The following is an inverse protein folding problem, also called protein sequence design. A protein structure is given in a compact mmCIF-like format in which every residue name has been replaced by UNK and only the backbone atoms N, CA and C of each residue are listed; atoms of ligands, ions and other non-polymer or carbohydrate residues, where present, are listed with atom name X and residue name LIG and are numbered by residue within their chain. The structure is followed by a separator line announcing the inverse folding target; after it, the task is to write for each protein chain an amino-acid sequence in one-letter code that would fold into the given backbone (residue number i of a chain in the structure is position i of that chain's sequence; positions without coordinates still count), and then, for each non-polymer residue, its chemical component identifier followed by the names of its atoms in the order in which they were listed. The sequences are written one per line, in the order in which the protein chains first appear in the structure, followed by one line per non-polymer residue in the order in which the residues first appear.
data_IF_858448114117
#
_entry.id   IF_858448114117
#
_cell.length_a   1.000
_cell.length_b   1.000
_cell.length_c   1.000
_cell.angle_alpha   90.00
_cell.angle_beta   90.00
_cell.angle_gamma   90.00
#
_symmetry.space_group_name_H-M   'P 1'
#
loop_
_entity.id
_entity.type
_entity.pdbx_description
1 polymer ?
#
# COMPACT_ATOMS: atom_id res chain seq x y z
N UNK A 1 31.17 17.77 23.90
CA UNK A 1 31.08 19.49 25.01
C UNK A 1 30.96 18.67 25.62
N UNK A 2 32.11 19.26 26.92
CA UNK A 2 31.81 19.21 27.97
C UNK A 2 31.48 20.31 29.03
N UNK A 3 31.24 20.14 29.39
CA UNK A 3 30.94 21.33 30.59
C UNK A 3 31.37 21.30 32.43
N UNK A 4 32.05 22.49 32.61
CA UNK A 4 33.04 22.00 33.88
C UNK A 4 32.50 21.66 35.35
N UNK A 5 33.05 21.36 36.38
CA UNK A 5 32.82 21.80 38.04
C UNK A 5 32.98 22.72 38.28
N UNK A 6 31.91 23.08 39.40
CA UNK A 6 31.79 24.31 40.43
C UNK A 6 31.40 23.82 41.78
N UNK A 7 32.05 24.24 42.67
CA UNK A 7 32.33 24.06 43.99
C UNK A 7 31.23 25.09 44.21
N UNK A 8 29.83 24.85 45.31
CA UNK A 8 29.56 25.25 46.73
C UNK A 8 29.05 26.82 46.23
N UNK A 9 27.13 26.83 46.17
CA UNK A 9 27.14 27.55 47.36
C UNK A 9 25.00 27.10 47.43
N UNK A 10 24.92 27.26 48.63
CA UNK A 10 23.65 26.50 48.89
C UNK A 10 22.05 27.83 48.15
N UNK A 11 21.31 26.78 46.77
CA UNK A 11 20.24 27.77 46.44
C UNK A 11 19.49 26.44 46.18
N UNK A 12 18.21 26.71 46.64
CA UNK A 12 17.32 25.39 46.29
C UNK A 12 16.50 25.70 44.74
N UNK A 13 17.52 25.16 43.69
CA UNK A 13 16.75 25.46 42.57
C UNK A 13 15.87 23.98 42.84
N UNK A 14 14.35 24.55 42.84
CA UNK A 14 13.26 23.61 42.78
C UNK A 14 13.72 22.95 41.07
N UNK A 15 14.09 22.06 40.77
CA UNK A 15 14.11 20.78 39.70
C UNK A 15 12.16 21.84 38.99
N UNK A 16 12.11 22.13 38.05
CA UNK A 16 10.74 22.68 37.35
C UNK A 16 10.29 21.43 36.93
N UNK A 17 10.67 19.94 37.11
CA UNK A 17 9.72 18.73 36.84
C UNK A 17 9.88 18.37 38.16
N UNK A 18 8.35 18.03 38.62
CA UNK A 18 8.33 17.83 39.99
C UNK A 18 8.75 16.57 40.35
N UNK A 19 8.78 15.95 41.66
CA UNK A 19 8.98 14.61 41.80
C UNK A 19 8.99 12.95 41.60
N UNK A 20 7.79 13.37 40.44
CA UNK A 20 7.66 12.19 39.63
C UNK A 20 9.13 11.32 39.02
N UNK A 21 8.95 10.41 39.22
CA UNK A 21 10.19 9.91 37.98
C UNK A 21 9.82 9.06 36.87
N UNK A 22 10.00 10.57 36.37
CA UNK A 22 10.08 10.48 35.26
C UNK A 22 11.35 9.71 34.40
N UNK A 23 11.22 8.47 33.26
CA UNK A 23 12.10 7.92 32.86
C UNK A 23 12.92 9.09 32.05
N UNK A 24 14.43 8.86 32.16
CA UNK A 24 15.18 10.09 31.28
C UNK A 24 15.42 9.41 29.76
N UNK A 25 15.56 10.34 28.91
CA UNK A 25 15.26 9.87 27.51
C UNK A 25 16.98 8.90 27.01
N UNK A 26 17.69 8.79 27.58
CA UNK A 26 18.51 7.79 27.43
C UNK A 26 18.03 5.91 27.86
N UNK A 27 17.24 6.41 29.00
CA UNK A 27 16.44 5.22 29.44
C UNK A 27 15.34 4.72 28.65
N UNK A 28 14.49 5.66 28.14
CA UNK A 28 13.17 5.32 27.77
C UNK A 28 13.32 5.15 25.83
N UNK A 29 14.32 5.53 25.26
CA UNK A 29 14.36 5.12 24.14
C UNK A 29 15.74 4.13 23.82
N UNK A 30 16.02 3.77 25.27
CA UNK A 30 17.16 2.47 25.14
C UNK A 30 18.42 2.73 24.63
N UNK A 31 19.41 3.90 24.52
CA UNK A 31 20.40 4.38 23.91
C UNK A 31 21.42 3.41 24.01
N UNK A 32 21.71 3.26 24.86
CA UNK A 32 22.58 2.37 25.28
C UNK A 32 22.61 1.00 23.97
N UNK A 33 21.95 0.08 23.99
CA UNK A 33 21.34 -0.98 23.15
C UNK A 33 21.59 -0.60 21.58
N UNK A 34 20.97 0.95 21.64
CA UNK A 34 20.71 1.29 19.67
C UNK A 34 22.64 1.83 19.53
N UNK A 35 22.94 2.60 20.30
CA UNK A 35 24.06 3.67 19.50
C UNK A 35 25.43 2.62 20.44
N UNK A 36 25.13 1.41 20.91
CA UNK A 36 26.24 0.92 20.95
C UNK A 36 26.38 -0.86 19.89
N UNK A 37 25.07 -1.01 19.22
CA UNK A 37 25.07 -1.77 17.77
C UNK A 37 26.20 -1.60 16.78
N UNK A 38 26.84 -1.02 16.74
CA UNK A 38 27.33 -0.86 15.46
C UNK A 38 29.22 -1.14 15.11
N UNK A 39 29.10 -2.75 15.30
CA UNK A 39 30.57 -3.53 15.16
C UNK A 39 30.59 -3.55 13.55
N UNK A 40 31.53 -2.73 13.41
CA UNK A 40 32.89 -2.55 12.05
C UNK A 40 33.91 -3.99 12.32
N UNK A 41 33.46 -4.47 11.20
CA UNK A 41 34.13 -6.26 10.70
C UNK A 41 35.38 -5.60 10.46
N UNK A 42 35.69 -4.58 9.65
CA UNK A 42 37.12 -3.96 9.28
C UNK A 42 38.11 -3.64 9.84
N UNK A 43 37.67 -3.13 11.22
CA UNK A 43 38.14 -2.99 12.92
C UNK A 43 38.73 -3.77 13.01
N UNK A 44 37.45 -4.96 13.53
CA UNK A 44 38.04 -6.53 13.87
C UNK A 44 39.04 -6.95 13.23
N UNK A 45 39.31 -6.62 11.54
CA UNK A 45 39.96 -7.32 10.99
C UNK A 45 41.47 -6.64 10.94
N UNK A 46 41.77 -5.24 11.94
CA UNK A 46 42.79 -4.29 11.82
C UNK A 46 43.29 -3.75 10.66
N UNK A 47 42.07 -3.54 9.65
CA UNK A 47 42.19 -2.60 8.31
C UNK A 47 40.29 -1.89 8.22
N UNK A 48 40.35 -0.80 9.57
CA UNK A 48 39.22 -0.10 9.12
C UNK A 48 39.04 0.80 7.99
N UNK A 49 38.07 0.86 7.28
CA UNK A 49 37.46 1.95 6.66
C UNK A 49 36.32 2.40 6.96
N UNK A 50 36.50 3.43 6.90
CA UNK A 50 35.45 4.86 6.82
C UNK A 50 34.20 4.21 7.13
N UNK A 51 33.74 4.37 5.76
CA UNK A 51 32.18 4.16 5.30
C UNK A 51 31.39 3.17 5.69
N UNK A 52 32.49 1.91 6.61
CA UNK A 52 31.48 0.90 6.91
C UNK A 52 30.48 0.99 7.90
N UNK A 53 30.87 2.56 8.48
CA UNK A 53 29.87 2.94 9.72
C UNK A 53 28.75 3.21 9.08
N UNK A 54 28.96 4.01 8.25
CA UNK A 54 28.09 4.49 7.18
C UNK A 54 26.85 3.36 6.53
N UNK A 55 27.92 2.10 6.33
CA UNK A 55 26.78 1.28 5.96
C UNK A 55 25.80 0.68 6.88
N UNK A 56 26.48 0.31 7.87
CA UNK A 56 25.90 0.00 9.25
C UNK A 56 24.56 1.23 9.82
N UNK A 57 25.03 1.95 9.58
CA UNK A 57 23.97 3.37 10.15
C UNK A 57 22.91 2.87 9.35
N UNK A 58 23.14 3.13 8.09
CA UNK A 58 21.73 3.32 7.03
C UNK A 58 20.90 1.80 7.12
N UNK A 59 21.24 0.86 7.10
CA UNK A 59 20.89 -0.39 7.48
C UNK A 59 19.88 -0.52 8.45
N UNK A 60 20.78 -0.38 9.70
CA UNK A 60 19.43 -0.31 11.17
C UNK A 60 18.80 0.82 10.95
N UNK A 61 18.67 1.92 10.41
CA UNK A 61 17.56 2.77 10.12
C UNK A 61 16.64 2.77 9.20
N UNK A 62 16.89 1.50 8.42
CA UNK A 62 16.27 1.08 7.63
C UNK A 62 15.26 -0.24 8.34
N UNK A 63 16.32 -0.67 8.85
CA UNK A 63 15.31 -2.20 10.07
C UNK A 63 14.51 -0.89 11.13
N UNK A 64 14.53 -0.16 11.92
CA UNK A 64 14.13 0.57 12.37
C UNK A 64 12.46 1.14 11.62
N UNK A 65 12.99 1.38 10.55
CA UNK A 65 11.33 2.19 10.18
C UNK A 65 10.82 0.87 9.55
N UNK A 66 11.20 -0.03 9.28
CA UNK A 66 10.66 -1.44 8.85
C UNK A 66 9.52 -2.16 9.89
N UNK A 67 10.42 -2.28 10.94
CA UNK A 67 9.75 -2.60 12.34
C UNK A 67 8.32 -1.47 12.92
N UNK A 68 8.53 -0.25 12.43
CA UNK A 68 7.51 1.25 12.35
C UNK A 68 6.54 0.03 11.04
N UNK A 69 6.78 0.47 9.96
CA UNK A 69 5.70 -0.24 9.21
C UNK A 69 4.82 -1.37 9.24
N UNK A 70 5.85 -2.30 9.61
CA UNK A 70 5.36 -3.84 10.15
C UNK A 70 4.38 -3.50 11.39
N UNK A 71 4.56 -2.91 12.47
CA UNK A 71 3.62 -2.35 13.47
C UNK A 71 2.63 -1.92 12.93
N UNK A 72 2.44 -0.64 11.95
CA UNK A 72 1.46 0.08 11.18
C UNK A 72 0.58 -1.29 10.49
N UNK A 73 1.35 -1.45 9.73
CA UNK A 73 0.47 -2.86 8.67
C UNK A 73 -0.25 -3.94 9.70
N UNK A 74 0.08 -4.17 11.28
CA UNK A 74 -0.52 -5.52 11.82
C UNK A 74 -1.89 -5.07 12.34
N UNK A 75 -1.36 -3.62 13.14
CA UNK A 75 -2.38 -2.68 13.33
C UNK A 75 -3.51 -2.55 12.43
N UNK A 76 -3.32 -2.22 10.64
CA UNK A 76 -4.27 -2.16 10.26
C UNK A 76 -4.97 -3.21 9.90
N UNK A 77 -4.10 -4.84 9.46
CA UNK A 77 -4.72 -5.81 9.41
C UNK A 77 -5.88 -6.22 10.72
N UNK A 78 -5.64 -5.84 11.85
CA UNK A 78 -5.87 -6.06 12.86
C UNK A 78 -7.77 -5.29 12.92
N UNK A 79 -7.56 -3.89 12.09
CA UNK A 79 -8.74 -2.80 12.53
C UNK A 79 -9.37 -3.63 10.87
N UNK A 80 -9.12 -4.18 10.27
CA UNK A 80 -9.96 -4.55 8.54
C UNK A 80 -10.39 -5.83 9.19
N UNK A 81 -9.73 -7.09 10.21
CA UNK A 81 -10.26 -8.59 10.14
C UNK A 81 -11.39 -8.16 11.78
N UNK A 82 -12.58 -7.17 10.90
CA UNK A 82 -14.01 -7.48 11.80
C UNK A 82 -14.85 -7.18 10.64
N UNK A 83 -15.95 -8.19 10.98
CA UNK A 83 -17.15 -7.97 10.44
C UNK A 83 -18.26 -6.64 10.02
N UNK A 84 -17.27 -5.90 11.22
CA UNK A 84 -18.00 -4.30 10.38
C UNK A 84 -17.16 -3.40 10.81
N UNK A 85 -16.99 -2.36 10.29
CA UNK A 85 -15.63 -1.52 10.17
C UNK A 85 -16.78 -0.58 9.88
N UNK A 86 -16.39 0.23 11.58
CA UNK A 86 -17.23 1.67 12.04
C UNK A 86 -16.37 2.74 11.47
N UNK A 87 -17.41 3.78 10.85
CA UNK A 87 -16.44 4.78 10.08
C UNK A 87 -15.56 5.56 10.77
N UNK A 88 -15.48 5.73 12.40
CA UNK A 88 -14.29 6.09 13.21
C UNK A 88 -13.12 5.25 13.02
N UNK A 89 -12.98 3.99 12.26
CA UNK A 89 -11.93 3.11 12.36
C UNK A 89 -11.33 3.25 10.99
N UNK A 90 -12.24 3.18 10.20
CA UNK A 90 -11.68 4.20 8.82
C UNK A 90 -10.86 5.20 8.65
N UNK A 91 -10.64 5.85 9.34
CA UNK A 91 -9.91 7.58 10.02
C UNK A 91 -8.66 7.05 10.58
N UNK A 92 -8.88 6.18 11.28
CA UNK A 92 -7.48 5.18 11.86
C UNK A 92 -6.71 4.56 11.01
N UNK A 93 -7.74 3.76 10.24
CA UNK A 93 -6.91 3.02 9.34
C UNK A 93 -5.94 3.92 8.11
N UNK A 94 -7.16 5.20 7.53
CA UNK A 94 -6.03 6.35 6.76
C UNK A 94 -5.08 6.37 7.11
N UNK A 95 -5.02 7.04 8.58
CA UNK A 95 -4.19 7.84 9.18
C UNK A 95 -2.72 6.79 9.25
N UNK A 96 -2.64 5.64 9.51
CA UNK A 96 -1.68 4.68 9.96
C UNK A 96 -1.28 4.54 8.37
N UNK A 97 -2.33 4.34 7.42
CA UNK A 97 -1.64 4.05 5.80
C UNK A 97 -1.20 5.12 5.24
N UNK A 98 -1.52 6.14 5.40
CA UNK A 98 -1.21 7.27 5.03
C UNK A 98 0.76 7.56 5.89
N UNK A 99 0.68 7.33 7.14
CA UNK A 99 2.13 6.72 8.07
C UNK A 99 2.86 6.40 6.82
N UNK A 100 2.33 4.82 6.49
CA UNK A 100 3.46 3.87 5.98
C UNK A 100 3.73 4.17 4.80
N UNK A 101 2.79 5.52 3.72
CA UNK A 101 3.12 6.29 2.80
C UNK A 101 4.31 7.44 3.13
N UNK A 102 4.59 8.21 3.94
CA UNK A 102 5.68 9.00 4.65
C UNK A 102 6.78 8.47 4.93
N UNK A 103 6.41 7.08 5.61
CA UNK A 103 8.01 6.42 6.23
C UNK A 103 8.71 6.31 4.56
N UNK A 104 7.92 5.26 4.24
CA UNK A 104 8.02 4.74 2.59
C UNK A 104 8.92 6.05 1.51
N UNK A 105 7.92 7.30 1.65
CA UNK A 105 8.92 8.39 1.06
C UNK A 105 10.14 8.47 1.55
N UNK A 106 10.34 8.51 2.70
CA UNK A 106 11.96 8.96 3.51
C UNK A 106 12.58 7.67 2.93
N UNK A 107 12.08 6.04 3.16
CA UNK A 107 13.20 5.44 2.85
C UNK A 107 13.42 5.41 1.65
N UNK A 108 12.84 5.84 0.22
CA UNK A 108 12.96 6.50 -0.92
C UNK A 108 14.71 7.07 -0.75
N UNK A 109 14.03 8.20 -0.06
CA UNK A 109 15.12 9.06 0.06
C UNK A 109 16.02 8.99 0.43
N UNK A 110 16.26 7.73 1.51
CA UNK A 110 17.47 7.51 2.31
C UNK A 110 18.49 6.68 1.39
N UNK A 111 18.42 6.49 0.28
CA UNK A 111 19.30 5.64 -0.60
C UNK A 111 20.42 6.65 -1.50
N UNK A 112 19.99 7.89 -1.61
CA UNK A 112 21.19 8.87 -1.79
C UNK A 112 22.17 9.23 -1.21
N UNK A 113 22.10 8.76 0.45
CA UNK A 113 22.97 8.90 1.47
C UNK A 113 23.70 7.72 1.58
N UNK A 114 23.50 6.38 1.31
CA UNK A 114 24.31 5.36 0.97
C UNK A 114 24.93 5.79 -0.63
N UNK A 115 24.53 6.71 -1.26
CA UNK A 115 25.60 6.87 -2.57
C UNK A 115 26.68 7.74 -3.14
N UNK A 116 26.99 8.34 -1.10
CA UNK A 116 28.09 9.35 -1.00
C UNK A 116 29.34 7.99 -1.21
N UNK A 117 28.84 7.11 -0.14
CA UNK A 117 29.88 6.40 -0.34
C UNK A 117 31.03 6.05 -1.74
N UNK A 118 31.50 5.75 -1.85
CA UNK A 118 32.42 5.16 -3.41
C UNK A 118 32.30 3.95 -3.42
N UNK A 119 32.77 3.57 -4.67
CA UNK A 119 32.48 2.31 -5.62
C UNK A 119 33.57 1.17 -4.58
N UNK A 120 35.02 2.32 -4.83
CA UNK A 120 36.61 1.85 -3.99
C UNK A 120 36.31 1.67 -2.32
N UNK A 121 35.52 2.73 -1.99
CA UNK A 121 35.50 2.47 -0.23
C UNK A 121 34.40 1.02 0.13
N UNK A 122 33.59 0.89 -0.82
CA UNK A 122 32.77 -0.23 -0.81
C UNK A 122 33.45 -1.58 -0.53
N UNK A 123 34.65 -1.10 -2.18
CA UNK A 123 35.12 -2.67 -2.08
C UNK A 123 36.15 -2.58 -0.96
N UNK A 124 37.20 -2.08 -0.48
CA UNK A 124 38.04 -2.64 0.90
C UNK A 124 36.98 -2.68 2.13
N UNK A 125 36.04 -3.00 2.31
CA UNK A 125 34.93 -4.15 3.48
C UNK A 125 34.29 -4.58 2.75
N UNK A 126 33.49 -4.66 1.57
CA UNK A 126 32.99 -5.78 1.22
C UNK A 126 33.06 -7.26 1.11
N UNK A 127 34.20 -7.80 1.27
CA UNK A 127 34.46 -8.82 1.73
C UNK A 127 34.19 -9.75 3.43
N UNK A 128 34.55 -8.77 3.67
CA UNK A 128 33.66 -8.95 5.63
C UNK A 128 32.45 -8.94 5.77
N UNK A 129 31.68 -8.62 4.78
CA UNK A 129 29.85 -9.18 4.54
C UNK A 129 29.74 -10.46 4.13
N UNK A 130 30.53 -11.26 3.02
CA UNK A 130 29.57 -12.67 2.77
C UNK A 130 29.99 -13.43 4.03
N UNK A 131 29.08 -14.08 4.34
CA UNK A 131 27.86 -14.53 2.97
C UNK A 131 26.85 -13.48 3.12
N UNK A 132 26.84 -12.62 4.28
CA UNK A 132 25.70 -11.74 4.06
C UNK A 132 25.15 -10.85 3.14
N UNK A 133 23.57 -10.63 3.12
CA UNK A 133 22.97 -10.06 2.22
C UNK A 133 21.57 -9.02 2.72
N UNK A 134 21.05 -8.39 1.86
CA UNK A 134 19.73 -7.95 2.13
C UNK A 134 18.70 -9.23 1.64
N UNK A 135 19.17 -10.06 1.04
CA UNK A 135 18.27 -11.29 1.22
C UNK A 135 17.58 -11.57 2.42
N UNK A 136 18.63 -11.47 3.43
CA UNK A 136 18.06 -12.08 5.07
C UNK A 136 17.40 -11.00 5.56
N UNK A 137 17.37 -10.24 5.36
CA UNK A 137 16.47 -8.84 6.15
C UNK A 137 14.89 -9.91 6.17
N UNK A 138 15.45 -10.24 7.05
CA UNK A 138 13.18 -10.75 7.65
C UNK A 138 12.49 -9.85 7.97
N UNK A 139 12.61 -8.78 8.25
CA UNK A 139 11.51 -7.43 8.12
C UNK A 139 11.19 -7.13 7.00
N UNK A 140 11.68 -6.97 6.05
CA UNK A 140 11.27 -6.53 4.26
C UNK A 140 10.65 -8.29 3.72
N UNK A 141 11.11 -9.09 4.37
CA UNK A 141 9.81 -10.11 3.90
C UNK A 141 8.57 -10.34 4.66
N UNK A 142 8.98 -10.36 5.88
CA UNK A 142 7.83 -9.87 6.89
C UNK A 142 6.75 -8.96 5.42
N UNK A 143 7.00 -7.93 5.81
CA UNK A 143 6.25 -6.89 5.13
C UNK A 143 5.66 -7.17 3.93
N UNK A 144 6.40 -7.70 2.51
CA UNK A 144 6.15 -7.97 1.85
C UNK A 144 4.87 -9.09 2.15
N UNK A 145 5.50 -9.96 2.43
CA UNK A 145 3.96 -10.79 3.27
C UNK A 145 2.39 -10.58 3.63
N UNK A 146 3.22 -9.67 4.56
CA UNK A 146 1.71 -8.90 5.47
C UNK A 146 1.35 -7.97 4.46
N UNK A 147 1.72 -7.48 3.46
CA UNK A 147 1.00 -6.62 2.41
C UNK A 147 0.23 -7.23 1.54
N UNK A 148 0.68 -8.54 1.04
CA UNK A 148 0.12 -9.33 0.34
C UNK A 148 0.51 -10.28 -1.01
N UNK A 149 2.38 -9.77 -1.40
CA UNK A 149 2.84 -10.88 -2.21
C UNK A 149 3.12 -11.76 -2.50
N UNK A 150 2.69 -12.84 -3.04
CA UNK A 150 2.29 -14.38 -2.88
C UNK A 150 3.26 -15.11 -3.48
N UNK A 151 3.77 -16.07 -2.83
CA UNK A 151 5.30 -16.92 -3.54
C UNK A 151 5.22 -17.04 -5.11
N UNK A 152 4.38 -17.64 -5.38
CA UNK A 152 4.32 -18.34 -6.31
C UNK A 152 4.33 -16.49 -7.60
N UNK A 153 4.23 -15.28 -7.50
CA UNK A 153 4.67 -14.09 -7.80
C UNK A 153 5.60 -13.91 -7.72
N UNK A 154 6.74 -14.32 -6.96
CA UNK A 154 8.08 -14.41 -6.70
C UNK A 154 8.88 -15.06 -7.65
N UNK A 155 10.04 -14.31 -8.21
CA UNK A 155 11.07 -14.21 -9.28
C UNK A 155 11.94 -15.76 -8.41
N UNK A 156 11.89 -17.20 -9.55
CA UNK A 156 12.34 -17.97 -9.16
C UNK A 156 13.39 -18.37 -8.35
N UNK A 157 14.34 -17.44 -8.64
CA UNK A 157 16.05 -17.06 -7.67
C UNK A 157 15.13 -17.14 -6.46
N UNK A 158 13.70 -16.19 -5.64
CA UNK A 158 13.24 -15.99 -4.63
C UNK A 158 12.15 -16.30 -4.50
N UNK A 159 11.52 -17.76 -4.71
CA UNK A 159 10.72 -18.36 -4.59
C UNK A 159 10.59 -19.01 -3.26
N UNK A 160 12.22 -19.51 -2.65
CA UNK A 160 12.35 -20.47 -1.52
C UNK A 160 13.58 -19.47 -1.15
N UNK A 161 12.88 -18.07 -0.38
CA UNK A 161 13.56 -16.87 0.27
C UNK A 161 13.74 -17.63 1.82
N UNK A 162 13.21 -18.55 2.28
CA UNK A 162 13.43 -19.04 3.60
C UNK A 162 14.90 -19.69 3.66
N UNK A 163 14.96 -20.37 2.52
CA UNK A 163 16.46 -20.87 2.85
C UNK A 163 17.73 -19.54 3.32
N UNK A 164 17.26 -19.03 3.35
CA UNK A 164 18.36 -17.87 3.59
C UNK A 164 18.67 -17.32 4.70
N UNK A 165 17.72 -17.91 6.24
CA UNK A 165 17.29 -17.47 6.78
C UNK A 165 17.86 -18.72 7.68
N UNK A 166 18.50 -19.83 6.97
CA UNK A 166 18.96 -20.99 7.37
C UNK A 166 18.12 -22.06 8.35
N UNK A 167 18.73 -22.39 9.56
CA UNK A 167 18.07 -22.66 10.76
C UNK A 167 17.58 -21.60 12.00
N UNK A 168 17.20 -20.73 11.71
CA UNK A 168 16.70 -20.02 12.71
C UNK A 168 15.12 -19.80 12.57
N UNK A 169 14.88 -20.83 14.23
CA UNK A 169 13.62 -21.02 14.38
C UNK A 169 13.07 -20.49 14.17
N UNK A 170 13.05 -19.11 14.98
CA UNK A 170 12.23 -17.79 15.22
C UNK A 170 11.88 -16.86 13.90
N UNK A 171 12.79 -16.89 13.21
CA UNK A 171 12.51 -16.21 12.10
C UNK A 171 12.35 -17.12 10.74
N UNK A 172 12.06 -18.31 10.61
CA UNK A 172 11.32 -19.21 10.03
C UNK A 172 9.97 -19.26 10.38
N UNK A 173 9.36 -19.51 11.70
CA UNK A 173 8.17 -19.39 12.29
C UNK A 173 7.05 -18.07 11.92
N UNK A 174 8.01 -16.58 11.91
CA UNK A 174 7.80 -15.52 11.64
C UNK A 174 7.35 -15.54 10.00
N UNK A 175 8.32 -16.34 9.37
CA UNK A 175 8.07 -16.45 7.97
C UNK A 175 6.60 -16.94 7.40
N UNK A 176 6.36 -18.15 8.12
CA UNK A 176 5.25 -19.52 7.85
C UNK A 176 3.80 -18.64 8.84
N UNK A 177 4.07 -17.94 9.52
CA UNK A 177 3.02 -16.93 10.25
C UNK A 177 2.39 -16.17 9.39
N UNK A 178 3.39 -14.99 8.70
CA UNK A 178 3.29 -14.22 7.68
C UNK A 178 2.82 -14.54 6.20
N UNK A 179 3.03 -16.09 5.98
CA UNK A 179 2.40 -16.68 4.86
C UNK A 179 1.02 -16.67 4.92
N UNK A 180 0.66 -17.12 6.29
CA UNK A 180 -0.67 -17.90 6.48
C UNK A 180 -1.60 -17.35 7.00
N UNK A 181 -1.17 -16.16 7.75
CA UNK A 181 -1.96 -15.46 8.07
C UNK A 181 -2.47 -14.32 7.18
N UNK A 182 -4.00 -13.93 7.22
CA UNK A 182 -4.54 -12.68 6.20
C UNK A 182 -3.72 -11.42 5.97
N UNK A 183 -3.40 -11.67 4.72
CA UNK A 183 -2.54 -10.37 4.46
C UNK A 183 -3.11 -9.21 4.31
N UNK A 184 -2.97 -7.61 4.51
CA UNK A 184 -3.66 -6.83 4.00
C UNK A 184 -4.77 -6.83 2.79
N UNK A 185 -4.30 -7.22 1.91
CA UNK A 185 -4.85 -7.58 0.46
C UNK A 185 -5.55 -8.66 0.28
N UNK A 186 -5.65 -9.49 1.57
CA UNK A 186 -6.86 -10.53 1.40
C UNK A 186 -7.81 -10.02 2.67
N UNK A 187 -7.64 -9.39 3.19
CA UNK A 187 -8.48 -8.27 4.46
C UNK A 187 -9.16 -6.80 3.37
N UNK A 188 -8.41 -6.32 2.48
CA UNK A 188 -9.07 -5.32 2.02
C UNK A 188 -9.92 -6.02 0.90
N UNK A 189 -9.83 -7.00 0.51
CA UNK A 189 -10.86 -7.43 -0.57
C UNK A 189 -11.92 -8.16 -0.15
N UNK A 190 -11.39 -9.26 1.42
CA UNK A 190 -12.93 -8.84 1.72
C UNK A 190 -13.60 -7.93 2.36
N UNK A 191 -13.01 -6.18 2.58
CA UNK A 191 -13.91 -5.73 2.97
C UNK A 191 -14.61 -4.69 1.75
N UNK A 192 -13.86 -4.60 0.25
CA UNK A 192 -14.18 -4.32 -0.59
C UNK A 192 -16.02 -5.24 -1.23
N UNK A 193 -15.42 -6.64 -1.06
CA UNK A 193 -16.49 -7.42 -1.15
C UNK A 193 -17.70 -7.09 -0.54
N UNK A 194 -17.93 -6.60 0.59
CA UNK A 194 -19.21 -5.66 1.40
C UNK A 194 -19.56 -4.71 0.99
N UNK A 195 -18.42 -3.97 0.19
CA UNK A 195 -19.29 -2.44 -0.47
C UNK A 195 -20.47 -2.29 -0.71
N UNK A 196 -21.21 -1.37 -0.50
CA UNK A 196 -23.10 -1.28 -0.07
C UNK A 196 -22.85 -0.97 -1.37
N UNK A 197 -24.32 -1.15 -2.50
CA UNK A 197 -24.74 -1.49 -3.81
C UNK A 197 -24.37 -2.29 -4.20
N UNK A 198 -23.58 -3.26 -4.15
CA UNK A 198 -22.73 -4.52 -5.20
C UNK A 198 -24.19 -4.90 -5.21
N UNK A 199 -25.27 -5.33 -4.22
CA UNK A 199 -26.38 -6.30 -3.66
C UNK A 199 -27.13 -6.65 -5.29
N UNK A 200 -27.89 -7.76 -5.53
CA UNK A 200 -28.95 -7.62 -6.66
C UNK A 200 -30.21 -7.31 -5.98
N UNK A 201 -30.61 -7.37 -5.11
CA UNK A 201 -31.89 -7.24 -4.82
C UNK A 201 -32.24 -5.26 -4.17
N UNK A 202 -30.42 -5.26 -3.78
CA UNK A 202 -30.53 -3.53 -3.84
C UNK A 202 -30.10 -2.97 -4.76
N UNK A 203 -29.13 -1.98 -4.79
CA UNK A 203 -28.90 -0.79 -6.21
C UNK A 203 -28.39 -1.58 -6.98
N UNK A 204 -28.15 -2.63 -7.31
CA UNK A 204 -27.17 -3.64 -8.31
C UNK A 204 -26.26 -2.96 -9.40
N UNK A 205 -25.57 -2.14 -8.53
CA UNK A 205 -24.13 -1.54 -9.79
C UNK A 205 -24.51 -1.89 -10.73
N UNK A 206 -23.84 -3.72 -10.63
CA UNK A 206 -23.29 -4.51 -11.62
C UNK A 206 -24.12 -5.04 -12.66
N UNK A 207 -25.18 -5.17 -12.64
CA UNK A 207 -25.53 -5.21 -14.06
C UNK A 207 -26.42 -3.65 -15.00
N UNK A 208 -26.29 -2.64 -13.86
CA UNK A 208 -26.53 -0.96 -14.41
C UNK A 208 -25.23 -0.43 -15.04
N UNK A 209 -24.33 -1.06 -14.64
CA UNK A 209 -22.80 -0.54 -15.03
C UNK A 209 -22.25 -1.56 -16.07
N UNK A 210 -23.16 -2.67 -16.66
CA UNK A 210 -22.80 -3.47 -17.37
C UNK A 210 -23.87 -2.43 -18.84
N UNK A 211 -25.20 -2.74 -18.37
CA UNK A 211 -26.04 -2.14 -19.11
C UNK A 211 -25.68 -0.47 -19.49
N UNK A 212 -25.17 0.46 -18.88
CA UNK A 212 -24.86 1.63 -19.37
C UNK A 212 -23.43 1.67 -20.35
N UNK A 213 -22.64 0.61 -19.81
CA UNK A 213 -21.35 0.50 -21.10
C UNK A 213 -21.79 0.08 -22.56
N UNK A 214 -22.60 -0.87 -22.28
CA UNK A 214 -23.56 -1.34 -23.43
C UNK A 214 -24.10 -0.08 -23.98
N UNK A 215 -24.60 0.60 -23.65
CA UNK A 215 -25.79 1.68 -23.93
C UNK A 215 -24.72 3.03 -24.66
N UNK A 216 -23.81 3.00 -23.95
CA UNK A 216 -22.34 4.05 -24.76
C UNK A 216 -21.50 3.58 -25.74
N UNK A 217 -20.87 2.41 -25.81
CA UNK A 217 -20.86 1.69 -26.80
C UNK A 217 -20.79 1.58 -28.16
N UNK A 218 -22.65 1.60 -27.71
CA UNK A 218 -23.61 1.42 -29.22
C UNK A 218 -24.11 2.31 -29.53
N UNK A 219 -23.51 3.91 -28.30
CA UNK A 219 -24.05 5.65 -28.98
C UNK A 219 -22.57 6.01 -29.77
N UNK A 220 -21.64 5.39 -29.32
CA UNK A 220 -20.04 5.56 -30.29
C UNK A 220 -20.40 4.16 -31.36
N UNK A 221 -20.55 3.73 -31.59
CA UNK A 221 -20.60 2.62 -32.55
C UNK A 221 -21.24 3.68 -33.72
N UNK A 222 -22.41 4.07 -33.31
CA UNK A 222 -23.79 4.60 -34.31
C UNK A 222 -22.81 5.99 -34.60
N UNK A 223 -22.64 6.66 -33.58
CA UNK A 223 -21.44 8.09 -33.96
C UNK A 223 -20.58 7.64 -34.78
N UNK A 224 -19.71 6.73 -34.69
CA UNK A 224 -18.56 6.43 -35.54
C UNK A 224 -19.12 5.25 -36.93
N UNK A 225 -20.25 5.20 -36.88
CA UNK A 225 -20.75 5.03 -38.67
C UNK A 225 -21.20 6.02 -39.38
N UNK A 226 -21.58 7.34 -38.79
CA UNK A 226 -21.88 8.72 -39.45
C UNK A 226 -20.63 9.37 -40.13
N UNK A 227 -19.30 9.26 -39.48
CA UNK A 227 -17.94 9.25 -39.69
C UNK A 227 -17.81 9.28 -41.52
N UNK A 228 -17.09 10.73 -41.65
CA UNK A 228 -17.56 10.85 -43.51
C UNK A 228 -16.23 10.49 -43.63
N UNK A 229 -15.25 9.98 -42.95
CA UNK A 229 -13.68 9.83 -43.26
C UNK A 229 -13.29 8.60 -43.01
N UNK A 230 -13.45 7.74 -44.13
CA UNK A 230 -13.47 6.22 -44.05
C UNK A 230 -12.28 5.83 -43.17
N UNK A 231 -11.10 6.43 -42.96
CA UNK A 231 -9.96 6.21 -42.45
C UNK A 231 -10.49 6.24 -40.74
N UNK A 232 -11.08 7.23 -40.26
CA UNK A 232 -11.27 7.82 -39.32
C UNK A 232 -12.54 6.96 -38.43
N UNK A 233 -13.29 6.51 -39.30
CA UNK A 233 -14.29 5.53 -39.50
C UNK A 233 -13.52 4.10 -38.83
N UNK A 234 -12.83 3.47 -39.50
CA UNK A 234 -12.38 2.15 -39.68
C UNK A 234 -11.39 2.22 -37.72
N UNK A 235 -10.56 3.57 -37.46
CA UNK A 235 -10.09 3.36 -36.58
C UNK A 235 -11.09 3.43 -35.63
N UNK A 236 -11.93 4.68 -35.37
CA UNK A 236 -13.17 4.44 -34.29
C UNK A 236 -13.96 3.08 -34.10
N UNK A 237 -14.02 2.15 -35.14
CA UNK A 237 -14.85 1.21 -34.65
C UNK A 237 -13.80 0.19 -34.18
N UNK A 238 -12.13 -0.34 -34.76
CA UNK A 238 -11.34 -0.82 -34.12
C UNK A 238 -11.48 -0.74 -32.37
N UNK A 239 -10.86 0.97 -32.38
CA UNK A 239 -11.00 1.18 -31.05
C UNK A 239 -12.45 0.72 -30.08
N UNK A 240 -13.84 0.79 -30.32
CA UNK A 240 -14.84 0.20 -30.00
C UNK A 240 -14.67 -0.45 -29.93
N UNK A 241 -14.47 -2.16 -30.98
CA UNK A 241 -14.25 -3.55 -30.67
C UNK A 241 -13.32 -3.82 -29.70
N UNK A 242 -12.09 -3.13 -29.57
CA UNK A 242 -11.20 -3.46 -28.17
C UNK A 242 -11.34 -2.90 -26.63
N UNK A 243 -12.38 -1.81 -26.91
CA UNK A 243 -13.28 -1.66 -25.67
C UNK A 243 -13.78 -2.65 -25.63
N UNK A 244 -14.72 -3.17 -26.35
CA UNK A 244 -15.82 -3.83 -25.53
C UNK A 244 -15.28 -5.47 -24.87
N UNK A 245 -13.96 -5.83 -26.02
CA UNK A 245 -12.83 -7.06 -24.81
C UNK A 245 -12.50 -6.28 -24.07
N UNK A 246 -12.04 -5.29 -23.62
CA UNK A 246 -11.81 -4.85 -22.16
C UNK A 246 -12.81 -5.08 -21.37
N UNK A 247 -14.18 -4.72 -21.48
CA UNK A 247 -14.98 -4.88 -20.82
C UNK A 247 -15.65 -6.07 -20.49
N UNK A 248 -15.93 -6.93 -21.73
CA UNK A 248 -16.03 -8.33 -21.58
C UNK A 248 -15.06 -9.27 -20.50
N UNK A 249 -13.92 -8.64 -20.22
CA UNK A 249 -12.63 -9.24 -19.34
C UNK A 249 -12.97 -8.64 -17.71
N UNK A 250 -14.21 -7.71 -17.46
CA UNK A 250 -14.16 -7.86 -16.49
C UNK A 250 -16.24 -7.79 -16.37
N UNK A 251 -16.98 -7.84 -17.04
CA UNK A 251 -18.22 -8.83 -17.11
C UNK A 251 -18.33 -10.02 -17.51
N UNK A 252 -17.29 -11.00 -17.92
CA UNK A 252 -17.24 -12.34 -17.49
C UNK A 252 -16.62 -12.67 -16.62
N UNK A 253 -17.31 -13.03 -15.71
CA UNK A 253 -16.20 -13.86 -14.64
C UNK A 253 -15.10 -15.06 -14.65
N UNK A 254 -15.43 -15.83 -15.77
CA UNK A 254 -14.61 -17.00 -16.40
C UNK A 254 -13.59 -16.46 -16.84
N UNK A 255 -13.35 -14.93 -17.71
CA UNK A 255 -12.50 -14.33 -18.32
C UNK A 255 -11.86 -13.80 -17.12
N UNK A 256 -12.51 -13.41 -15.98
CA UNK A 256 -11.94 -12.72 -14.88
C UNK A 256 -10.75 -13.50 -14.13
N UNK A 257 -11.63 -14.91 -13.72
CA UNK A 257 -10.84 -16.04 -13.19
C UNK A 257 -9.55 -16.67 -13.99
N UNK A 258 -9.67 -16.45 -15.23
CA UNK A 258 -8.54 -16.98 -16.09
C UNK A 258 -7.32 -15.61 -15.88
N UNK A 259 -7.35 -14.44 -15.69
CA UNK A 259 -6.54 -13.72 -15.14
C UNK A 259 -5.95 -13.63 -13.90
N UNK A 260 -6.63 -14.07 -12.97
CA UNK A 260 -6.04 -14.06 -12.14
C UNK A 260 -5.58 -15.05 -11.48
N UNK A 261 -5.69 -16.49 -12.44
CA UNK A 261 -4.68 -17.85 -12.71
C UNK A 261 -3.55 -17.76 -12.74
N UNK A 262 -3.69 -16.66 -13.98
CA UNK A 262 -2.12 -16.29 -14.44
C UNK A 262 -1.35 -15.22 -13.71
N UNK A 263 -2.01 -14.95 -12.87
CA UNK A 263 -1.13 -13.64 -11.78
C UNK A 263 -1.43 -12.20 -12.93
N UNK A 264 -2.23 -12.41 -13.47
CA UNK A 264 -2.93 -10.77 -14.35
C UNK A 264 -3.75 -9.90 -13.95
N UNK A 265 -4.29 -10.90 -12.77
CA UNK A 265 -4.75 -9.90 -12.18
C UNK A 265 -4.99 -10.54 -10.30
N UNK A 266 -5.49 -9.97 -9.42
CA UNK A 266 -5.42 -10.44 -7.70
C UNK A 266 -6.49 -10.19 -7.34
N UNK A 267 -7.34 -9.38 -7.07
CA UNK A 267 -8.48 -9.25 -6.44
C UNK A 267 -9.24 -10.22 -7.10
N UNK A 268 -10.33 -10.72 -6.09
CA UNK A 268 -11.72 -11.50 -6.57
C UNK A 268 -12.46 -10.53 -7.18
N UNK A 269 -13.52 -11.29 -7.98
CA UNK A 269 -14.71 -10.49 -8.58
C UNK A 269 -15.34 -9.94 -8.48
N UNK A 270 -15.81 -10.19 -7.25
CA UNK A 270 -16.80 -9.09 -6.23
C UNK A 270 -15.83 -7.83 -6.08
N UNK A 271 -14.90 -8.12 -4.99
CA UNK A 271 -13.80 -6.61 -4.50
C UNK A 271 -13.28 -5.93 -5.49
N UNK A 272 -12.67 -6.61 -7.20
CA UNK A 272 -12.97 -5.37 -8.24
C UNK A 272 -14.29 -4.69 -8.66
N UNK A 273 -15.21 -5.00 -8.34
CA UNK A 273 -16.79 -4.56 -8.56
C UNK A 273 -16.69 -3.64 -7.96
N UNK A 274 -16.54 -3.68 -6.25
CA UNK A 274 -16.12 -3.13 -5.28
C UNK A 274 -15.28 -1.82 -5.29
N UNK A 275 -14.09 -1.76 -5.76
CA UNK A 275 -13.24 -1.00 -6.13
C UNK A 275 -13.96 -0.33 -7.28
N UNK A 276 -14.56 -0.50 -8.33
CA UNK A 276 -14.95 0.37 -9.29
C UNK A 276 -16.28 1.01 -8.87
N UNK A 277 -16.69 0.25 -7.98
CA UNK A 277 -17.82 1.25 -7.70
C UNK A 277 -17.44 2.54 -6.67
N UNK A 278 -16.81 2.32 -5.71
CA UNK A 278 -16.06 3.42 -4.74
C UNK A 278 -15.37 4.11 -5.66
N UNK A 279 -14.77 3.99 -6.99
CA UNK A 279 -14.13 4.68 -8.05
C UNK A 279 -15.33 5.80 -8.49
N UNK A 280 -16.15 5.21 -8.97
CA UNK A 280 -17.06 6.01 -9.88
C UNK A 280 -17.57 7.15 -8.84
N UNK A 281 -18.04 6.95 -7.42
CA UNK A 281 -18.88 7.62 -6.87
C UNK A 281 -18.10 7.66 -5.34
N UNK A 282 -16.88 7.97 -5.67
CA UNK A 282 -15.72 8.25 -4.64
C UNK A 282 -16.64 9.89 -4.26
N UNK A 283 -17.17 10.45 -5.21
CA UNK A 283 -17.70 12.04 -4.64
C UNK A 283 -18.83 11.94 -3.53
N UNK A 284 -19.17 10.81 -3.69
CA UNK A 284 -20.48 10.45 -2.00
C UNK A 284 -19.41 10.70 -0.60
N UNK A 285 -20.19 11.03 0.44
CA UNK A 285 -19.46 11.56 1.51
C UNK A 285 -18.96 9.97 2.31
N UNK A 286 -19.79 8.77 1.55
CA UNK A 286 -19.69 7.82 2.06
C UNK A 286 -18.32 6.88 1.89
N UNK A 287 -18.25 7.07 0.39
CA UNK A 287 -16.95 6.76 -0.27
C UNK A 287 -16.28 7.59 -0.54
N UNK A 288 -15.57 8.81 -0.02
CA UNK A 288 -14.78 9.32 0.03
C UNK A 288 -13.46 9.11 0.52
N UNK A 289 -13.34 8.48 2.03
CA UNK A 289 -12.78 7.98 2.53
C UNK A 289 -12.07 6.32 2.21
N UNK A 290 -13.19 5.57 1.75
CA UNK A 290 -12.84 4.39 1.09
C UNK A 290 -11.73 4.83 -0.19
N UNK A 291 -12.12 5.80 -0.88
CA UNK A 291 -11.39 6.04 -2.38
C UNK A 291 -10.05 6.54 -1.74
N UNK A 292 -10.00 7.34 -1.03
CA UNK A 292 -8.66 7.52 -0.09
C UNK A 292 -7.88 6.02 0.36
N UNK A 293 -8.34 5.74 1.12
CA UNK A 293 -7.75 4.28 1.30
C UNK A 293 -7.08 3.51 -0.21
N UNK A 294 -8.05 3.61 -1.01
CA UNK A 294 -7.55 2.29 -2.19
C UNK A 294 -6.61 3.49 -3.11
N UNK A 295 -6.26 4.64 -2.20
CA UNK A 295 -5.41 5.90 -3.38
C UNK A 295 -4.14 5.37 -2.52
N UNK A 296 -4.03 5.41 -1.12
CA UNK A 296 -2.75 4.98 -0.38
C UNK A 296 -2.23 3.37 -0.91
N UNK A 297 -3.23 3.00 -1.05
CA UNK A 297 -2.68 1.11 -1.32
C UNK A 297 -1.41 1.38 -2.58
N UNK A 298 -2.33 2.04 -3.46
CA UNK A 298 -1.79 2.05 -4.84
C UNK A 298 -0.29 3.44 -4.56
N UNK A 299 -0.24 4.62 -3.34
CA UNK A 299 0.95 4.92 -3.07
C UNK A 299 1.89 4.08 -2.50
N UNK A 300 1.83 3.33 -1.70
CA UNK A 300 2.44 1.84 -0.88
C UNK A 300 2.91 1.28 -1.89
N UNK A 301 2.76 0.57 -3.13
CA UNK A 301 2.90 -0.20 -3.62
C UNK A 301 4.16 0.76 -4.58
N UNK A 302 3.86 1.74 -5.23
CA UNK A 302 4.33 2.99 -6.01
C UNK A 302 6.15 3.14 -5.26
N UNK A 303 5.54 3.27 -4.18
CA UNK A 303 6.77 3.79 -3.34
C UNK A 303 7.60 2.56 -2.52
N UNK A 304 7.11 1.39 -3.00
CA UNK A 304 7.93 0.02 -2.64
C UNK A 304 8.74 -0.15 -4.04
N UNK A 305 8.42 -0.06 -4.64
CA UNK A 305 9.25 -0.33 -6.43
C UNK A 305 9.51 0.64 -6.37
N UNK A 306 9.30 2.43 -6.33
CA UNK A 306 10.77 3.45 -6.09
C UNK A 306 11.64 2.82 -5.40
N UNK A 307 11.82 2.30 -4.02
CA UNK A 307 12.74 1.87 -3.42
C UNK A 307 13.33 1.20 -3.73
N UNK A 308 13.02 0.37 -4.68
CA UNK A 308 13.76 -1.20 -5.22
C UNK A 308 14.24 -0.54 -6.72
N UNK A 309 13.45 0.58 -7.10
CA UNK A 309 14.58 1.28 -8.35
C UNK A 309 15.64 1.60 -8.18
N UNK A 310 15.48 2.61 -6.90
CA UNK A 310 16.76 3.64 -6.05
C UNK A 310 17.88 2.49 -5.67
N UNK A 311 17.26 1.22 -4.89
CA UNK A 311 18.06 0.54 -4.65
C UNK A 311 19.01 -0.38 -5.39
N UNK A 312 18.62 -0.82 -6.84
CA UNK A 312 19.10 -1.10 -7.70
C UNK A 312 19.59 -0.71 -8.50
N UNK A 313 19.50 0.81 -8.99
CA UNK A 313 20.36 2.06 -9.26
C UNK A 313 21.82 2.46 -8.45
N UNK A 314 21.60 2.01 -7.39
CA UNK A 314 22.52 2.38 -6.32
C UNK A 314 23.55 0.88 -6.03
N UNK A 315 23.11 -0.07 -6.24
CA UNK A 315 23.63 -1.73 -6.08
C UNK A 315 24.27 -1.26 -8.09
N UNK A 316 24.02 -1.17 -8.93
CA UNK A 316 24.26 -1.42 -10.40
C UNK A 316 25.91 0.44 -10.14
N UNK A 317 25.87 0.94 -9.43
CA UNK A 317 26.56 2.21 -9.26
C UNK A 317 28.16 1.62 -8.16
N UNK A 318 27.31 0.54 -7.33
CA UNK A 318 28.57 -0.01 -6.23
C UNK A 318 29.33 -1.45 -6.74
N UNK A 319 28.45 -1.98 -7.14
CA UNK A 319 29.13 -3.07 -7.94
C UNK A 319 28.78 -3.93 -9.82
N UNK A 320 28.10 -2.43 -9.75
CA UNK A 320 28.64 -2.67 -11.70
C UNK A 320 27.24 -3.76 -12.03
N UNK A 321 26.99 -4.30 -13.18
CA UNK A 321 26.16 -5.02 -13.73
C UNK A 321 26.33 -7.24 -13.56
N UNK A 322 28.10 -7.16 -13.40
CA UNK A 322 28.23 -8.59 -13.61
C UNK A 322 29.00 -8.90 -11.85
N UNK A 323 28.88 -8.23 -11.18
CA UNK A 323 28.95 -8.88 -10.35
C UNK A 323 28.48 -9.85 -9.48
N UNK A 324 28.27 -10.80 -9.07
CA UNK A 324 27.21 -11.78 -8.19
C UNK A 324 27.12 -10.63 -6.97
N UNK A 325 26.41 -11.00 -6.10
CA UNK A 325 26.11 -10.38 -4.96
C UNK A 325 26.01 -11.26 -3.98
N UNK A 326 26.79 -10.96 -2.77
CA UNK A 326 27.49 -11.58 -1.36
C UNK A 326 26.48 -12.94 -1.11
N UNK A 327 25.02 -12.82 -1.26
CA UNK A 327 24.06 -13.37 -1.05
C UNK A 327 23.65 -14.51 -2.07
N UNK A 328 24.98 -14.50 -3.41
CA UNK A 328 24.65 -15.62 -4.29
C UNK A 328 23.60 -15.62 -5.32
N UNK A 329 23.03 -14.10 -5.25
CA UNK A 329 22.49 -14.24 -6.26
C UNK A 329 23.04 -13.69 -7.89
N UNK A 330 22.53 -13.23 -9.03
CA UNK A 330 22.78 -12.84 -10.39
C UNK A 330 23.14 -10.84 -9.47
N UNK A 331 23.18 -10.80 -8.57
CA UNK A 331 23.33 -9.10 -8.06
C UNK A 331 22.33 -8.18 -8.86
N UNK A 332 22.75 -7.19 -9.32
CA UNK A 332 21.79 -6.18 -10.69
C UNK A 332 20.79 -7.16 -11.14
N UNK A 333 20.94 -8.28 -11.92
CA UNK A 333 20.19 -8.97 -12.58
C UNK A 333 18.87 -9.89 -11.97
N UNK A 334 18.95 -10.23 -10.83
CA UNK A 334 18.31 -10.62 -9.57
C UNK A 334 17.52 -9.31 -9.58
N UNK A 335 18.24 -8.04 -8.88
CA UNK A 335 16.98 -6.94 -8.52
C UNK A 335 16.51 -6.25 -9.36
N UNK A 336 16.70 -5.89 -10.66
CA UNK A 336 16.27 -5.43 -11.58
C UNK A 336 14.77 -6.15 -11.94
N UNK A 337 14.86 -7.56 -11.57
CA UNK A 337 13.23 -8.55 -11.89
C UNK A 337 12.62 -8.01 -11.00
N UNK A 338 13.16 -7.82 -9.91
CA UNK A 338 12.12 -7.55 -9.01
C UNK A 338 11.28 -6.31 -8.71
N UNK A 339 11.63 -5.60 -9.96
CA UNK A 339 10.75 -4.01 -10.62
C UNK A 339 9.44 -4.33 -11.17
N UNK A 340 8.87 -5.50 -11.87
CA UNK A 340 8.37 -6.12 -12.37
C UNK A 340 6.64 -5.75 -11.44
N UNK A 341 5.94 -5.69 -12.41
CA UNK A 341 4.47 -5.99 -11.20
C UNK A 341 3.71 -7.16 -10.78
N UNK A 342 4.63 -7.92 -10.87
CA UNK A 342 4.65 -9.52 -10.17
C UNK A 342 4.88 -9.43 -8.64
N UNK A 343 5.55 -8.14 -8.04
CA UNK A 343 5.70 -7.83 -6.53
C UNK A 343 4.65 -6.66 -6.17
N UNK A 344 3.86 -5.52 -7.79
CA UNK A 344 2.44 -5.15 -7.02
C UNK A 344 1.33 -5.75 -6.37
N UNK A 345 1.04 -5.63 -5.57
CA UNK A 345 0.26 -6.06 -4.75
C UNK A 345 -1.28 -5.64 -5.07
N UNK A 346 -1.57 -4.61 -5.17
CA UNK A 346 -2.86 -4.10 -5.59
C UNK A 346 -2.85 -3.59 -7.15
N UNK A 347 -2.23 -4.75 -7.76
CA UNK A 347 -2.00 -4.08 -9.29
C UNK A 347 -3.52 -3.31 -9.75
N UNK A 348 -4.35 -4.50 -9.53
CA UNK A 348 -5.88 -4.15 -9.96
C UNK A 348 -6.25 -2.98 -9.74
N UNK A 349 -5.67 -2.00 -8.49
CA UNK A 349 -6.11 -0.46 -8.24
C UNK A 349 -5.51 0.21 -9.76
N UNK A 350 -4.92 0.30 -9.88
CA UNK A 350 -4.14 0.94 -10.78
C UNK A 350 -4.68 0.94 -11.80
N UNK A 351 -5.02 -0.80 -12.71
CA UNK A 351 -5.55 -0.55 -13.74
C UNK A 351 -7.48 -0.37 -13.72
N UNK A 352 -7.92 0.11 -12.55
CA UNK A 352 -9.35 0.67 -12.81
C UNK A 352 -9.49 1.40 -13.29
N UNK A 353 -8.47 2.18 -14.06
CA UNK A 353 -8.85 3.48 -15.03
C UNK A 353 -8.74 2.91 -16.03
N UNK A 354 -8.65 1.77 -16.42
CA UNK A 354 -8.91 1.36 -17.69
C UNK A 354 -10.64 0.87 -18.07
N UNK A 355 -10.92 1.18 -17.19
CA UNK A 355 -12.88 0.51 -17.54
C UNK A 355 -13.23 1.88 -16.95
N UNK A 356 -12.92 3.04 -16.98
CA UNK A 356 -13.29 4.33 -16.66
C UNK A 356 -14.56 4.66 -17.91
N UNK A 357 -15.71 5.32 -17.63
CA UNK A 357 -16.69 5.62 -18.48
C UNK A 357 -17.45 7.36 -18.52
N UNK A 358 -17.83 8.04 -19.27
CA UNK A 358 -17.75 9.28 -18.72
C UNK A 358 -18.92 9.73 -17.87
N UNK A 359 -18.81 10.79 -17.26
CA UNK A 359 -19.55 10.81 -15.80
C UNK A 359 -21.37 10.43 -16.14
N UNK A 360 -21.55 10.99 -17.41
CA UNK A 360 -23.10 11.06 -18.07
C UNK A 360 -23.12 9.87 -18.13
N UNK A 361 -22.67 9.13 -18.47
CA UNK A 361 -23.28 7.26 -18.71
C UNK A 361 -22.52 6.32 -17.24
N UNK A 362 -22.19 7.16 -16.50
CA UNK A 362 -22.40 6.37 -14.88
C UNK A 362 -23.69 6.24 -14.36
N UNK A 363 -23.92 5.23 -14.52
CA UNK A 363 -25.01 4.98 -13.35
C UNK A 363 -25.92 5.52 -12.25
N UNK A 364 -27.07 6.58 -12.38
CA UNK A 364 -27.56 7.41 -11.65
C UNK A 364 -27.57 6.78 -10.24
N UNK A 365 -27.17 7.51 -8.69
CA UNK A 365 -27.61 6.57 -7.30
C UNK A 365 -29.58 7.02 -7.80
N UNK A 366 -29.61 5.78 -7.33
CA UNK A 366 -31.42 6.47 -6.93
C UNK A 366 -31.35 6.78 -5.15
N UNK A 367 -32.98 7.45 -5.06
CA UNK A 367 -33.07 8.55 -4.14
C UNK A 367 -32.56 7.00 -2.64
N UNK A 368 -32.89 6.16 -2.39
CA UNK A 368 -32.38 5.10 -1.29
C UNK A 368 -31.01 4.76 -1.55
N UNK A 369 -30.16 4.72 -2.61
CA UNK A 369 -28.63 4.65 -2.05
C UNK A 369 -28.22 6.01 -2.03
N UNK A 370 -28.16 7.08 -2.19
CA UNK A 370 -28.04 8.33 -2.54
C UNK A 370 -28.42 8.45 -0.99
N UNK A 371 -29.67 8.17 -0.03
CA UNK A 371 -29.64 8.49 1.60
C UNK A 371 -29.05 7.31 2.36
N UNK A 372 -28.19 6.57 1.65
CA UNK A 372 -27.51 5.65 2.40
C UNK A 372 -26.09 6.03 2.59
N UNK A 373 -25.46 6.48 1.06
CA UNK A 373 -24.36 7.17 0.73
C UNK A 373 -24.08 8.56 1.49
N UNK A 374 -25.17 9.04 1.62
CA UNK A 374 -25.38 10.20 2.06
C UNK A 374 -24.88 10.68 3.79
N UNK A 375 -24.14 11.25 4.70
CA UNK A 375 -24.53 11.81 6.12
C UNK A 375 -24.95 13.01 5.84
N UNK A 376 -26.35 12.99 6.27
CA UNK A 376 -27.13 14.14 6.26
C UNK A 376 -27.35 14.17 7.81
N UNK A 377 -26.31 15.45 8.31
CA UNK A 377 -26.18 15.58 9.59
C UNK A 377 -27.70 16.38 9.77
N UNK A 378 -28.87 16.49 10.56
CA UNK A 378 -29.94 16.86 10.48
C UNK A 378 -30.67 17.35 9.83
N UNK A 379 -32.30 16.41 9.41
CA UNK A 379 -33.10 17.21 8.93
C UNK A 379 -34.10 15.74 9.91
N UNK A 380 -33.88 15.69 11.14
CA UNK A 380 -35.16 15.10 11.98
C UNK A 380 -36.17 15.85 11.56
N UNK A 381 -37.37 15.32 11.17
CA UNK A 381 -38.74 15.89 11.16
C UNK A 381 -39.37 17.31 11.44
N UNK A 382 -39.80 17.47 9.65
CA UNK A 382 -41.17 18.35 10.01
C UNK A 382 -41.92 18.17 8.38
N UNK A 383 -41.99 16.63 8.54
CA UNK A 383 -43.53 16.13 7.54
C UNK A 383 -44.43 15.51 8.12
N UNK A 384 -44.51 15.67 9.69
CA UNK A 384 -45.41 14.68 9.82
C UNK A 384 -46.43 16.20 11.27
N UNK A 385 -47.40 17.03 10.68
CA UNK A 385 -48.47 17.93 11.43
C UNK A 385 -48.46 19.13 10.40
N UNK A 386 -49.21 18.74 9.18
CA UNK A 386 -50.06 19.56 8.64
C UNK A 386 -51.56 19.09 8.15
N UNK A 387 -51.86 18.06 9.22
CA UNK A 387 -53.73 17.75 9.29
C UNK A 387 -54.36 17.86 10.33
N UNK A 388 -54.87 18.72 10.92
CA UNK A 388 -55.31 18.84 12.56
C UNK A 388 -55.42 20.00 12.41
N UNK A 389 -56.82 20.73 11.91
CA UNK A 389 -58.06 21.54 12.73
C UNK A 389 -59.10 22.24 11.60
N UNK A 390 -59.79 22.00 11.03
CA UNK A 390 -60.68 22.07 10.55
C UNK A 390 -61.75 23.00 12.00
N UNK A 391 -61.64 24.17 12.54
CA UNK A 391 -62.58 24.25 13.71
C UNK A 391 -63.74 24.90 12.75
N UNK A 392 -64.84 24.21 12.98
CA UNK A 392 -66.13 25.20 12.53
C UNK A 392 -66.51 26.73 13.86
N UNK A 393 -66.42 27.53 13.15
CA UNK A 393 -67.34 28.71 14.37
C UNK A 393 -68.30 29.25 13.09
N UNK A 394 -69.51 29.11 13.55
CA UNK A 394 -71.31 29.14 13.03
C UNK A 394 -71.38 30.85 13.00
N UNK A 395 -71.76 31.08 11.78
CA UNK A 395 -72.77 32.41 11.49
C UNK A 395 -73.62 32.29 12.51
N UNK A 396 -73.85 34.08 13.06
CA UNK A 396 -74.77 34.26 13.24
C UNK A 396 -75.80 35.20 11.96
#
# INVERSE_FOLDING_TARGET
MSCPMRNGDDGSISDPLGTDAGMVYGEYLMLDKILSAQRMLSVQNNKPVHDEHLFIITHQAYELWFRQIIFELDSVRDLLNSETIEESKTLEILKRLNRIVLILKLLVDQVPILETMTPLDFMDFRNYLSPASGFQSLQFRLMENKLGVKTEHRVKYNQRYTHVFGTDADAIEAIVSSESEPSLSDLVQKWLERTPGLESDGFNFWEKFQKSVNDFLDEQERMAMHEKMEAARNYRLMDIEKRRDVYRSIFDPSVHEALVRRGERRFTYKALQGAIMITFYRDEPRFSQPHQLLTLLMDIDSLITKWRYNHVMMVQRMIGSQQLGTGGSSGYQYLRSTLSDRYKVFLDLFNLSTFLIPRHAIPPLNDNMRDKLNVIYGLSSEKANHDGSATSNGKN
#
